data_IF_719871265449
#
_entry.id   IF_719871265449
#
_cell.length_a   1.000
_cell.length_b   1.000
_cell.length_c   1.000
_cell.angle_alpha   90.00
_cell.angle_beta   90.00
_cell.angle_gamma   90.00
#
_symmetry.space_group_name_H-M   'P 1'
#
loop_
_entity.id
_entity.type
_entity.pdbx_description
1 polymer ?
#
# COMPACT_ATOMS: atom_id res chain seq x y z
N UNK A 1 17.91 15.34 52.41
CA UNK A 1 17.69 15.48 51.43
C UNK A 1 18.16 14.97 50.36
N UNK A 2 19.28 15.23 49.61
CA UNK A 2 20.43 14.19 48.89
C UNK A 2 20.22 13.11 49.43
N UNK A 3 20.66 12.76 50.49
CA UNK A 3 20.88 10.81 51.00
C UNK A 3 19.64 10.34 50.95
N UNK A 4 18.29 11.05 50.71
CA UNK A 4 17.25 10.15 50.41
C UNK A 4 16.94 10.07 49.20
N UNK A 5 16.99 10.60 47.86
CA UNK A 5 17.12 10.78 46.62
C UNK A 5 17.89 9.51 45.90
N UNK A 6 19.31 8.96 46.71
CA UNK A 6 20.14 7.81 46.03
C UNK A 6 19.25 6.88 46.39
N UNK A 7 18.87 6.62 47.39
CA UNK A 7 18.56 5.57 48.19
C UNK A 7 17.02 4.60 47.48
N UNK A 8 16.58 5.91 46.87
CA UNK A 8 15.28 5.71 46.45
C UNK A 8 15.76 4.90 45.00
N UNK A 9 16.77 5.20 43.92
CA UNK A 9 17.10 5.28 42.83
C UNK A 9 17.64 3.66 42.51
N UNK A 10 18.73 3.40 43.98
CA UNK A 10 18.86 2.04 43.97
C UNK A 10 17.82 1.12 44.27
N UNK A 11 16.74 1.36 44.75
CA UNK A 11 15.71 0.33 45.17
C UNK A 11 14.94 0.29 43.75
N UNK A 12 14.75 1.44 42.95
CA UNK A 12 13.90 1.49 41.48
C UNK A 12 14.67 0.94 40.54
N UNK A 13 16.02 0.73 40.97
CA UNK A 13 17.02 -0.57 39.68
C UNK A 13 17.11 -1.88 40.11
N UNK A 14 16.75 -2.42 41.40
CA UNK A 14 17.09 -3.52 41.83
C UNK A 14 15.30 -4.41 41.92
N UNK A 15 14.56 -3.23 41.57
CA UNK A 15 13.29 -3.67 41.40
C UNK A 15 12.58 -4.03 39.39
N UNK A 16 13.59 -2.88 39.06
CA UNK A 16 13.86 -3.82 37.43
C UNK A 16 14.38 -4.37 36.82
N UNK A 17 15.50 -4.97 37.51
CA UNK A 17 16.58 -6.32 37.37
C UNK A 17 15.42 -7.38 37.29
N UNK A 18 14.96 -7.71 39.53
CA UNK A 18 14.49 -8.82 38.75
C UNK A 18 13.42 -9.30 38.22
N UNK A 19 12.14 -8.19 37.36
CA UNK A 19 11.27 -8.44 36.82
C UNK A 19 11.82 -8.79 35.18
N UNK A 20 12.66 -8.62 34.96
CA UNK A 20 12.65 -8.49 33.66
C UNK A 20 13.97 -10.33 33.86
N UNK A 21 14.20 -10.42 35.05
CA UNK A 21 14.88 -11.54 34.81
C UNK A 21 13.74 -12.49 34.98
N UNK A 22 12.80 -12.57 35.74
CA UNK A 22 11.36 -13.39 36.31
C UNK A 22 10.43 -13.79 34.69
N UNK A 23 10.42 -12.47 33.72
CA UNK A 23 10.07 -12.69 32.22
C UNK A 23 10.89 -13.15 31.10
N UNK A 24 12.28 -13.02 31.33
CA UNK A 24 13.10 -13.86 30.48
C UNK A 24 12.92 -15.58 31.07
N UNK A 25 12.77 -15.46 32.17
CA UNK A 25 12.53 -17.21 32.64
C UNK A 25 11.29 -17.78 32.18
N UNK A 26 10.33 -17.09 32.02
CA UNK A 26 9.23 -17.21 31.61
C UNK A 26 9.29 -17.76 30.20
N UNK A 27 10.09 -16.31 29.28
CA UNK A 27 9.84 -16.82 28.36
C UNK A 27 11.00 -17.99 27.80
N UNK A 28 12.07 -18.10 28.85
CA UNK A 28 12.89 -19.34 28.36
C UNK A 28 12.22 -20.58 28.80
N UNK A 29 11.08 -20.42 29.68
CA UNK A 29 9.83 -21.92 29.85
C UNK A 29 9.39 -21.90 28.78
N UNK A 30 8.53 -21.19 28.05
CA UNK A 30 7.79 -21.13 26.72
C UNK A 30 8.37 -21.62 25.44
N UNK A 31 9.90 -21.52 25.37
CA UNK A 31 10.49 -21.53 24.19
C UNK A 31 10.90 -23.33 24.55
N UNK A 32 11.47 -24.03 25.24
CA UNK A 32 11.68 -25.02 25.83
C UNK A 32 10.45 -26.24 25.87
N UNK A 33 9.27 -25.36 26.01
CA UNK A 33 8.52 -26.49 26.44
C UNK A 33 7.55 -26.46 24.61
N UNK A 34 7.68 -25.79 23.83
CA UNK A 34 7.28 -25.39 22.31
C UNK A 34 8.11 -26.12 21.46
N UNK A 35 9.21 -26.24 21.94
CA UNK A 35 10.97 -27.32 21.34
C UNK A 35 10.71 -28.67 21.36
N UNK A 36 9.77 -29.31 22.72
CA UNK A 36 9.43 -30.51 22.22
C UNK A 36 8.24 -31.15 21.77
N UNK A 37 7.65 -30.34 20.90
CA UNK A 37 6.42 -30.68 20.26
C UNK A 37 6.23 -30.32 18.51
N UNK A 38 7.58 -29.98 18.11
CA UNK A 38 8.05 -30.27 16.59
C UNK A 38 9.63 -30.28 16.26
N UNK A 39 9.43 -31.70 16.09
CA UNK A 39 10.84 -32.71 16.19
C UNK A 39 11.61 -32.35 14.94
N UNK A 40 12.22 -31.22 14.76
CA UNK A 40 13.38 -30.01 13.90
C UNK A 40 14.82 -29.73 14.53
N UNK A 41 15.79 -30.43 14.37
CA UNK A 41 16.98 -30.37 14.91
C UNK A 41 17.81 -28.51 14.02
N UNK A 42 17.67 -28.06 14.80
CA UNK A 42 18.65 -26.49 14.55
C UNK A 42 20.00 -26.63 14.70
N UNK A 43 20.94 -26.33 14.14
CA UNK A 43 22.14 -26.22 14.63
C UNK A 43 22.19 -24.94 15.47
N UNK A 44 23.67 -24.77 16.36
CA UNK A 44 24.03 -23.23 17.16
C UNK A 44 24.74 -22.34 16.03
N UNK A 45 23.75 -20.78 15.79
CA UNK A 45 25.01 -20.38 15.22
C UNK A 45 25.10 -19.17 16.68
N UNK A 46 26.77 -19.16 17.04
CA UNK A 46 27.44 -18.20 17.29
C UNK A 46 27.46 -16.92 16.38
N UNK A 47 27.48 -15.60 16.92
CA UNK A 47 27.77 -14.51 16.11
C UNK A 47 29.54 -14.20 15.98
N UNK A 48 30.45 -13.95 15.11
CA UNK A 48 31.17 -12.94 14.28
C UNK A 48 31.60 -13.08 12.86
N UNK A 49 31.68 -12.29 12.39
CA UNK A 49 32.56 -11.81 11.58
C UNK A 49 32.66 -12.14 9.68
N UNK A 50 32.60 -11.21 9.04
CA UNK A 50 33.94 -11.08 7.66
C UNK A 50 32.62 -11.75 6.65
N UNK A 51 32.02 -11.01 5.41
CA UNK A 51 30.97 -11.49 4.15
C UNK A 51 32.25 -11.37 3.51
N UNK A 52 33.35 -12.60 2.99
CA UNK A 52 33.84 -12.55 1.69
C UNK A 52 33.96 -13.90 1.60
N UNK A 53 33.84 -15.12 1.23
CA UNK A 53 33.53 -16.26 0.63
C UNK A 53 32.49 -17.27 0.69
N UNK A 54 31.38 -17.10 0.56
CA UNK A 54 30.42 -18.17 -0.14
C UNK A 54 29.40 -17.65 -1.91
N UNK A 55 30.27 -18.21 -2.47
CA UNK A 55 29.78 -18.72 -3.73
C UNK A 55 30.69 -19.51 -4.01
N UNK A 56 30.49 -20.40 -4.18
CA UNK A 56 30.70 -21.74 -4.62
C UNK A 56 30.56 -22.87 -3.80
N UNK A 57 30.02 -24.43 -4.44
CA UNK A 57 30.02 -25.38 -4.02
C UNK A 57 28.16 -25.54 -3.83
N UNK A 58 26.87 -25.43 -4.34
CA UNK A 58 25.87 -26.16 -4.35
C UNK A 58 25.01 -27.04 -5.66
N UNK A 59 25.81 -27.42 -6.64
CA UNK A 59 25.65 -28.21 -7.82
C UNK A 59 25.97 -29.71 -8.09
N UNK A 60 25.19 -30.14 -7.24
CA UNK A 60 25.62 -31.83 -7.77
C UNK A 60 24.53 -32.70 -6.63
N UNK A 61 23.36 -33.04 -7.02
CA UNK A 61 22.48 -34.52 -6.54
C UNK A 61 21.51 -34.45 -6.96
N UNK A 62 20.95 -34.88 -8.01
CA UNK A 62 19.51 -35.96 -8.56
C UNK A 62 18.88 -36.08 -9.50
N UNK A 63 19.11 -37.24 -10.45
CA UNK A 63 18.76 -37.79 -11.62
C UNK A 63 17.75 -38.93 -11.53
N UNK A 64 16.11 -38.44 -11.82
CA UNK A 64 15.13 -39.21 -11.55
C UNK A 64 13.74 -38.72 -12.57
N UNK A 65 13.63 -39.90 -13.76
CA UNK A 65 12.91 -40.13 -14.82
C UNK A 65 11.58 -39.16 -15.15
N UNK A 66 11.19 -39.15 -16.43
CA UNK A 66 10.15 -39.93 -16.86
C UNK A 66 10.04 -39.39 -18.53
N UNK A 67 9.82 -40.23 -19.77
CA UNK A 67 9.80 -40.42 -20.73
C UNK A 67 8.98 -40.01 -21.85
N UNK A 68 9.34 -39.93 -23.41
CA UNK A 68 8.28 -39.66 -24.39
C UNK A 68 8.54 -40.73 -25.48
N UNK A 69 7.01 -41.60 -25.83
CA UNK A 69 6.66 -42.30 -27.04
C UNK A 69 7.37 -42.68 -28.36
N UNK A 70 7.23 -43.30 -29.12
CA UNK A 70 8.00 -43.83 -30.81
C UNK A 70 7.64 -43.00 -31.73
N UNK A 71 8.40 -43.30 -32.75
CA UNK A 71 8.91 -44.46 -33.68
C UNK A 71 9.57 -44.25 -34.63
N UNK A 72 9.47 -45.99 -35.03
CA UNK A 72 10.42 -46.53 -36.60
C UNK A 72 12.07 -47.15 -35.86
N UNK A 73 11.68 -48.47 -36.41
CA UNK A 73 12.80 -49.47 -36.44
C UNK A 73 13.91 -49.13 -37.98
N UNK A 74 14.93 -49.28 -37.86
CA UNK A 74 15.97 -50.00 -38.34
C UNK A 74 17.14 -49.47 -38.56
N UNK A 75 17.82 -50.30 -37.83
CA UNK A 75 20.08 -50.61 -38.26
C UNK A 75 20.62 -49.98 -37.95
N UNK A 76 21.19 -50.71 -36.96
CA UNK A 76 22.95 -51.13 -36.99
C UNK A 76 23.70 -49.70 -36.40
N UNK A 77 23.84 -50.19 -34.76
CA UNK A 77 26.05 -50.13 -34.56
C UNK A 77 26.67 -50.21 -35.63
N UNK A 78 27.53 -49.02 -35.17
CA UNK A 78 28.62 -49.19 -35.60
C UNK A 78 29.63 -47.63 -34.61
N UNK A 79 30.52 -47.42 -33.88
CA UNK A 79 31.61 -46.95 -33.66
C UNK A 79 31.81 -45.35 -33.38
N UNK A 80 31.65 -44.31 -32.94
CA UNK A 80 32.48 -43.31 -32.77
C UNK A 80 34.07 -43.79 -33.10
N UNK A 81 34.47 -42.45 -33.09
CA UNK A 81 35.67 -41.61 -33.72
C UNK A 81 35.55 -41.16 -34.62
N UNK A 82 35.87 -39.54 -34.96
CA UNK A 82 36.55 -38.51 -33.75
C UNK A 82 36.02 -37.24 -34.17
N UNK A 83 35.09 -36.42 -33.50
CA UNK A 83 34.83 -35.60 -33.10
C UNK A 83 36.09 -34.41 -32.66
N UNK A 84 37.70 -34.34 -32.39
CA UNK A 84 38.48 -33.84 -32.34
C UNK A 84 38.94 -32.29 -33.34
N UNK A 85 38.10 -32.16 -34.00
CA UNK A 85 38.26 -31.15 -35.16
C UNK A 85 37.22 -30.08 -34.66
N UNK A 86 36.30 -29.78 -34.40
CA UNK A 86 34.92 -28.90 -34.31
C UNK A 86 35.21 -28.48 -33.25
N UNK A 87 35.96 -28.21 -32.42
CA UNK A 87 35.94 -27.91 -30.82
C UNK A 87 36.70 -26.57 -30.59
N UNK A 88 37.51 -26.26 -31.86
CA UNK A 88 38.73 -25.16 -32.42
C UNK A 88 37.74 -23.85 -33.21
N UNK A 89 36.79 -24.04 -33.89
CA UNK A 89 35.94 -23.27 -34.81
C UNK A 89 34.84 -21.96 -34.28
N UNK A 90 34.66 -22.54 -32.62
CA UNK A 90 33.67 -21.89 -32.13
C UNK A 90 34.06 -21.02 -30.99
N UNK A 91 35.32 -20.86 -30.71
CA UNK A 91 35.97 -20.10 -30.06
C UNK A 91 36.71 -19.19 -30.67
N UNK A 92 36.50 -18.31 -31.95
CA UNK A 92 36.91 -17.29 -32.99
C UNK A 92 35.48 -17.02 -33.23
N UNK A 93 34.53 -17.18 -32.71
CA UNK A 93 32.98 -16.24 -32.95
C UNK A 93 32.85 -15.58 -31.83
N UNK A 94 32.93 -16.12 -30.85
CA UNK A 94 32.86 -15.14 -29.26
C UNK A 94 33.53 -14.19 -29.21
N UNK A 95 34.40 -13.93 -30.02
CA UNK A 95 35.21 -12.66 -29.29
C UNK A 95 35.11 -11.51 -30.43
N UNK A 96 34.23 -11.53 -31.01
CA UNK A 96 33.71 -9.62 -31.88
C UNK A 96 32.37 -9.51 -31.60
N UNK A 97 31.72 -9.73 -30.40
CA UNK A 97 30.75 -9.09 -29.61
C UNK A 97 31.74 -7.97 -29.07
N UNK A 98 32.69 -6.91 -29.65
CA UNK A 98 33.47 -6.24 -29.35
C UNK A 98 32.26 -5.46 -28.45
N UNK A 99 33.04 -5.03 -26.88
CA UNK A 99 32.01 -4.23 -26.23
C UNK A 99 31.76 -3.32 -26.74
N UNK A 100 30.50 -2.88 -27.15
CA UNK A 100 29.42 -1.96 -27.21
C UNK A 100 29.31 -1.35 -25.71
N UNK A 101 30.51 -0.72 -25.49
CA UNK A 101 30.52 -0.10 -24.92
C UNK A 101 28.63 0.69 -24.39
N UNK A 102 28.46 -0.08 -23.65
CA UNK A 102 27.41 0.72 -22.38
C UNK A 102 28.29 1.86 -21.75
N UNK A 103 28.80 3.11 -22.49
CA UNK A 103 29.36 4.09 -22.52
C UNK A 103 28.23 4.69 -21.60
N UNK A 104 28.50 4.23 -20.13
CA UNK A 104 27.65 4.92 -18.96
C UNK A 104 27.13 6.07 -19.40
N UNK A 105 25.61 6.27 -20.04
CA UNK A 105 24.91 7.31 -20.38
C UNK A 105 25.33 7.96 -19.20
N UNK A 106 25.85 9.06 -19.31
CA UNK A 106 26.75 9.83 -18.24
C UNK A 106 26.03 10.30 -17.56
N UNK A 107 26.05 9.49 -15.99
CA UNK A 107 24.72 9.86 -14.78
C UNK A 107 24.83 11.18 -14.71
N UNK A 108 23.46 11.36 -15.46
CA UNK A 108 22.96 12.84 -15.65
C UNK A 108 23.29 13.90 -14.03
N UNK A 109 23.95 14.63 -14.21
CA UNK A 109 24.38 14.94 -12.80
C UNK A 109 23.34 15.22 -12.29
N UNK A 110 22.47 15.13 -11.01
CA UNK A 110 21.54 15.26 -10.16
C UNK A 110 21.76 16.14 -9.76
N UNK A 111 21.51 17.86 -10.26
CA UNK A 111 21.05 18.57 -9.86
C UNK A 111 20.24 19.19 -8.74
N UNK A 112 20.04 19.31 -7.43
CA UNK A 112 18.78 19.55 -6.71
C UNK A 112 18.15 20.84 -7.38
N UNK A 113 17.03 21.17 -7.70
CA UNK A 113 16.67 22.29 -7.91
C UNK A 113 16.66 23.16 -6.63
N UNK A 114 17.03 24.73 -6.75
CA UNK A 114 16.86 25.27 -5.54
C UNK A 114 15.41 25.50 -4.82
N UNK A 115 14.73 25.72 -5.67
CA UNK A 115 13.29 26.03 -6.03
C UNK A 115 12.68 25.10 -5.19
N UNK A 116 12.82 23.68 -5.07
CA UNK A 116 12.29 22.55 -4.60
C UNK A 116 12.03 22.81 -2.99
N UNK A 117 11.40 22.90 -2.45
CA UNK A 117 10.91 23.00 -1.22
C UNK A 117 10.97 21.51 -0.47
N UNK A 118 11.18 21.44 0.53
CA UNK A 118 11.38 20.09 1.20
C UNK A 118 10.20 19.78 2.48
N UNK A 119 9.60 20.93 2.66
CA UNK A 119 8.51 21.19 3.75
C UNK A 119 8.01 22.46 3.39
N UNK A 120 6.15 21.96 2.93
CA UNK A 120 5.22 22.78 2.98
C UNK A 120 4.44 22.77 4.10
N UNK A 121 4.42 24.22 4.45
CA UNK A 121 3.69 24.81 5.49
C UNK A 121 2.36 23.89 5.89
N UNK A 122 1.68 23.57 4.63
CA UNK A 122 0.15 23.56 4.39
C UNK A 122 -0.06 22.08 4.53
N UNK A 123 0.79 21.34 4.33
CA UNK A 123 1.01 19.45 4.14
C UNK A 123 0.33 19.47 3.26
N UNK A 124 0.21 17.71 2.99
CA UNK A 124 -0.61 16.96 1.58
C UNK A 124 -2.20 17.51 1.95
N UNK A 125 -2.31 18.52 0.54
CA UNK A 125 -4.06 18.53 0.49
C UNK A 125 -4.94 17.22 0.28
N UNK A 126 -6.24 17.68 0.80
CA UNK A 126 -7.09 16.42 0.71
C UNK A 126 -7.71 16.42 -0.62
N UNK A 127 -7.93 17.48 -1.09
CA UNK A 127 -8.51 17.42 -2.47
C UNK A 127 -7.57 17.97 -3.93
N UNK A 128 -7.49 17.72 -4.61
CA UNK A 128 -6.22 18.02 -5.31
C UNK A 128 -6.70 18.05 -6.97
N UNK A 129 -6.89 18.92 -7.27
CA UNK A 129 -7.86 19.32 -8.62
C UNK A 129 -6.63 19.17 -9.65
N UNK A 130 -7.00 18.36 -11.09
CA UNK A 130 -5.87 18.10 -12.13
C UNK A 130 -6.52 18.48 -13.30
N UNK A 131 -6.30 19.45 -13.53
CA UNK A 131 -6.59 19.90 -15.12
C UNK A 131 -7.86 20.80 -14.64
N UNK A 132 -8.88 19.94 -15.46
CA UNK A 132 -10.91 20.47 -15.29
C UNK A 132 -11.20 19.48 -14.55
N UNK A 133 -10.42 18.47 -13.74
CA UNK A 133 -10.90 17.81 -12.60
C UNK A 133 -10.75 17.41 -11.27
N UNK A 134 -11.88 18.17 -10.52
CA UNK A 134 -12.17 18.37 -9.35
C UNK A 134 -12.92 17.24 -8.65
N UNK A 135 -12.55 16.82 -7.24
CA UNK A 135 -13.49 15.75 -6.90
C UNK A 135 -13.95 16.11 -6.31
N UNK A 136 -15.40 15.31 -6.38
CA UNK A 136 -16.77 16.01 -5.58
C UNK A 136 -16.80 15.01 -4.38
N UNK A 137 -17.34 15.80 -3.28
CA UNK A 137 -17.65 15.14 -2.18
C UNK A 137 -19.03 15.82 -1.69
N UNK A 138 -20.02 14.44 -1.27
CA UNK A 138 -21.38 14.94 -1.10
C UNK A 138 -20.93 15.36 0.39
N UNK A 139 -22.63 16.19 1.01
CA UNK A 139 -22.36 17.56 2.47
C UNK A 139 -22.68 16.46 2.99
N UNK A 140 -23.00 15.50 3.61
CA UNK A 140 -23.47 13.85 4.04
C UNK A 140 -22.65 13.37 3.98
N UNK A 141 -20.87 13.40 3.18
CA UNK A 141 -20.48 12.34 3.40
C UNK A 141 -18.83 12.38 4.19
N UNK A 142 -18.52 11.57 4.77
CA UNK A 142 -17.29 11.40 5.61
C UNK A 142 -15.87 11.54 5.23
N UNK A 143 -15.05 12.48 5.21
CA UNK A 143 -13.68 12.14 4.25
C UNK A 143 -12.81 12.33 5.62
N UNK A 144 -12.03 11.43 6.14
CA UNK A 144 -10.96 12.27 6.65
C UNK A 144 -9.90 12.88 6.47
N UNK A 145 -9.36 13.81 7.20
CA UNK A 145 -7.93 14.65 7.15
C UNK A 145 -7.14 14.64 6.42
N UNK A 146 -6.20 12.65 6.74
CA UNK A 146 -5.30 12.61 5.71
C UNK A 146 -5.71 11.88 4.77
N UNK A 147 -6.61 11.57 4.10
CA UNK A 147 -6.79 11.27 2.68
C UNK A 147 -6.38 12.23 1.71
N UNK A 148 -6.44 11.34 0.42
CA UNK A 148 -5.51 11.87 -0.67
C UNK A 148 -6.50 12.02 -1.66
N UNK A 149 -7.84 12.76 -2.43
CA UNK A 149 -8.53 12.39 -3.07
C UNK A 149 -8.27 13.18 -4.73
N UNK A 150 -8.03 12.61 -5.61
CA UNK A 150 -6.47 13.35 -6.48
C UNK A 150 -7.44 13.23 -7.94
N UNK A 151 -8.14 14.04 -8.67
CA UNK A 151 -8.60 13.90 -10.31
C UNK A 151 -9.99 13.32 -10.24
N UNK A 152 -10.38 12.56 -11.13
CA UNK A 152 -12.03 12.40 -11.42
C UNK A 152 -12.34 11.62 -9.81
N UNK A 153 -12.79 11.85 -8.90
CA UNK A 153 -13.09 11.70 -7.80
C UNK A 153 -14.51 11.51 -6.91
N UNK A 154 -15.44 11.17 -7.14
CA UNK A 154 -16.23 10.87 -6.66
C UNK A 154 -17.41 10.52 -5.29
N UNK A 155 -17.22 11.18 -4.29
CA UNK A 155 -17.70 10.37 -3.06
C UNK A 155 -19.63 10.83 -3.07
N UNK A 156 -20.27 9.85 -3.03
CA UNK A 156 -22.25 9.89 -2.60
C UNK A 156 -21.74 10.21 -1.53
N UNK A 157 -23.44 10.40 -1.88
CA UNK A 157 -24.43 10.72 -0.04
C UNK A 157 -24.48 9.05 0.86
N UNK A 158 -24.09 9.98 2.07
CA UNK A 158 -23.47 8.65 3.30
C UNK A 158 -22.12 7.93 3.18
N UNK A 159 -21.32 8.23 2.17
CA UNK A 159 -20.43 7.40 1.78
C UNK A 159 -19.16 7.74 2.92
N UNK A 160 -18.36 7.07 3.41
CA UNK A 160 -16.91 6.93 4.04
C UNK A 160 -15.89 6.87 3.45
N UNK A 161 -14.51 7.90 3.66
CA UNK A 161 -13.46 7.49 3.52
C UNK A 161 -12.47 7.93 4.74
N UNK A 162 -11.79 6.47 4.65
CA UNK A 162 -11.43 6.55 6.09
C UNK A 162 -10.00 6.47 6.70
N UNK A 163 -9.11 7.04 7.62
CA UNK A 163 -7.98 7.61 7.60
C UNK A 163 -6.79 6.95 6.48
N UNK A 164 -5.84 7.66 5.56
CA UNK A 164 -4.59 7.16 5.13
C UNK A 164 -5.36 6.79 4.15
N UNK A 165 -6.28 6.47 3.12
CA UNK A 165 -6.59 6.15 1.86
C UNK A 165 -6.46 7.35 0.85
N UNK A 166 -5.98 6.28 -0.68
CA UNK A 166 -5.63 7.39 -1.16
C UNK A 166 -6.22 7.07 -2.79
N UNK A 167 -7.31 7.83 -3.18
CA UNK A 167 -8.38 7.77 -4.00
C UNK A 167 -7.56 8.73 -5.04
N UNK A 168 -7.16 7.94 -6.19
CA UNK A 168 -6.47 8.41 -7.70
C UNK A 168 -7.15 8.21 -8.91
N UNK A 169 -8.11 9.03 -8.91
CA UNK A 169 -8.94 8.99 -10.54
C UNK A 169 -8.38 10.14 -10.98
N UNK A 170 -7.26 10.19 -11.66
CA UNK A 170 -6.20 10.75 -12.57
C UNK A 170 -6.17 10.08 -14.08
N UNK A 171 -6.34 8.71 -14.16
CA UNK A 171 -6.52 7.94 -15.02
C UNK A 171 -8.39 8.06 -15.81
N UNK A 172 -8.84 7.84 -14.91
CA UNK A 172 -10.00 7.28 -15.29
C UNK A 172 -10.98 7.87 -13.99
N UNK A 173 -12.04 7.74 -14.38
CA UNK A 173 -13.21 8.20 -12.70
C UNK A 173 -13.49 7.17 -11.95
N UNK A 174 -13.46 7.54 -10.72
CA UNK A 174 -13.64 7.11 -9.59
C UNK A 174 -15.22 7.17 -8.68
N UNK A 175 -15.75 6.11 -8.19
CA UNK A 175 -16.96 6.58 -7.92
C UNK A 175 -17.19 6.00 -6.94
N UNK A 176 -17.40 6.12 -5.58
CA UNK A 176 -17.74 5.65 -4.48
C UNK A 176 -19.60 5.55 -4.10
N UNK A 177 -20.24 4.77 -4.06
CA UNK A 177 -21.66 4.68 -3.98
C UNK A 177 -22.10 5.08 -2.68
N UNK A 178 -23.68 5.08 -2.64
CA UNK A 178 -24.38 5.29 -1.41
C UNK A 178 -23.91 4.76 -0.07
N UNK A 179 -23.44 5.15 0.73
CA UNK A 179 -23.32 4.59 2.35
C UNK A 179 -22.24 3.31 2.35
N UNK A 180 -22.10 3.63 1.18
CA UNK A 180 -20.25 3.45 0.92
C UNK A 180 -18.97 3.03 2.16
N UNK A 181 -18.52 2.35 2.43
CA UNK A 181 -17.46 3.01 2.94
C UNK A 181 -16.05 2.11 2.38
N UNK A 182 -14.88 3.20 2.45
CA UNK A 182 -13.28 2.70 2.33
C UNK A 182 -12.74 2.71 3.24
N UNK A 183 -12.18 1.90 4.10
CA UNK A 183 -11.70 1.97 5.37
C UNK A 183 -9.85 1.95 5.10
N UNK A 184 -9.82 1.87 6.63
CA UNK A 184 -8.03 3.00 6.69
C UNK A 184 -7.34 2.32 5.60
N UNK A 185 -6.27 3.08 5.15
CA UNK A 185 -5.07 2.56 4.23
C UNK A 185 -5.34 2.09 3.14
N UNK A 186 -6.62 2.25 2.37
CA UNK A 186 -6.85 1.80 0.98
C UNK A 186 -6.29 2.32 -0.45
N UNK A 187 -5.80 2.03 -1.13
CA UNK A 187 -5.62 2.66 -2.52
C UNK A 187 -6.38 2.35 -3.35
N UNK A 188 -7.14 3.18 -4.05
CA UNK A 188 -7.63 3.29 -4.89
C UNK A 188 -7.21 3.89 -6.42
N UNK A 189 -7.17 3.27 -7.38
CA UNK A 189 -6.51 4.01 -8.36
C UNK A 189 -7.27 3.19 -9.99
N UNK A 190 -7.50 3.77 -10.84
CA UNK A 190 -8.11 3.28 -12.57
C UNK A 190 -6.79 3.17 -13.64
N UNK A 191 -6.67 2.40 -14.01
CA UNK A 191 -5.57 2.01 -14.89
C UNK A 191 -6.07 3.08 -16.24
N UNK A 192 -4.92 2.73 -17.18
CA UNK A 192 -5.22 3.92 -18.26
C UNK A 192 -6.11 3.46 -19.28
N UNK A 193 -5.66 1.97 -19.72
CA UNK A 193 -6.83 1.56 -20.69
C UNK A 193 -7.56 0.23 -20.65
N UNK A 194 -8.21 -0.38 -20.16
CA UNK A 194 -9.64 -1.32 -19.97
C UNK A 194 -10.98 -1.56 -20.52
N UNK A 195 -11.08 -2.41 -20.52
CA UNK A 195 -12.61 -2.64 -21.17
C UNK A 195 -13.46 -2.24 -19.94
N UNK A 196 -13.30 -2.15 -18.68
CA UNK A 196 -13.92 -1.90 -17.61
C UNK A 196 -12.55 -0.38 -17.01
N UNK A 197 -12.21 0.59 -17.72
CA UNK A 197 -11.16 1.33 -17.24
C UNK A 197 -11.01 2.26 -15.83
N UNK A 198 -12.57 2.19 -14.95
CA UNK A 198 -13.20 2.93 -14.05
C UNK A 198 -13.49 1.82 -12.78
N UNK A 199 -13.28 3.08 -11.85
CA UNK A 199 -13.51 2.54 -10.36
C UNK A 199 -14.89 2.43 -9.74
N UNK A 200 -15.36 1.40 -10.20
CA UNK A 200 -17.49 1.80 -9.27
C UNK A 200 -17.62 1.23 -8.34
N UNK A 201 -17.58 1.72 -7.23
CA UNK A 201 -17.99 0.85 -5.94
C UNK A 201 -19.69 1.43 -5.65
N UNK A 202 -20.69 0.56 -5.86
CA UNK A 202 -22.22 0.80 -5.34
C UNK A 202 -22.57 1.04 -3.98
N UNK A 203 -23.56 0.80 -4.19
CA UNK A 203 -24.35 0.96 -2.49
C UNK A 203 -23.87 0.41 -1.66
N UNK A 204 -23.89 0.60 -0.53
CA UNK A 204 -23.88 -0.25 0.20
C UNK A 204 -22.63 -1.71 0.45
N UNK A 205 -21.59 -0.86 -0.21
CA UNK A 205 -20.34 -1.77 -0.20
C UNK A 205 -19.34 -1.07 0.78
N UNK A 206 -18.50 -2.28 1.64
CA UNK A 206 -17.62 -2.32 2.52
C UNK A 206 -16.53 -2.63 2.50
N UNK A 207 -15.64 -1.84 2.07
CA UNK A 207 -14.13 -2.21 1.52
C UNK A 207 -12.82 -2.31 3.08
N UNK A 208 -13.08 -3.44 3.28
CA UNK A 208 -11.82 -3.07 4.13
C UNK A 208 -10.78 -2.85 4.64
N UNK A 209 -9.93 -2.68 5.66
CA UNK A 209 -8.51 -1.93 6.05
C UNK A 209 -7.93 -2.47 4.67
N UNK A 210 -6.53 -1.27 4.32
CA UNK A 210 -6.16 -1.89 3.48
C UNK A 210 -5.98 -2.80 2.32
N UNK A 211 -7.23 -2.59 2.07
CA UNK A 211 -7.47 -2.99 0.22
C UNK A 211 -6.73 -1.90 -0.91
N UNK A 212 -6.33 -3.05 -1.87
CA UNK A 212 -5.87 -2.06 -3.12
C UNK A 212 -7.05 -2.45 -4.33
N UNK A 213 -7.51 -1.33 -4.93
CA UNK A 213 -8.59 -1.65 -6.15
C UNK A 213 -8.22 -0.65 -7.26
N UNK A 214 -7.62 -1.43 -8.49
CA UNK A 214 -7.69 -1.15 -9.57
C UNK A 214 -8.58 -1.62 -10.73
N UNK A 215 -9.24 -0.32 -11.45
CA UNK A 215 -10.10 -0.43 -12.17
C UNK A 215 -11.08 -1.97 -11.64
N UNK A 216 -11.71 -1.76 -11.18
CA UNK A 216 -12.50 -2.84 -10.62
C UNK A 216 -14.44 -2.41 -10.32
N UNK A 217 -14.96 -3.25 -10.67
CA UNK A 217 -16.67 -2.66 -10.24
C UNK A 217 -17.34 -3.72 -9.90
N UNK A 218 -17.60 -3.23 -8.18
CA UNK A 218 -18.25 -3.73 -7.26
C UNK A 218 -19.76 -3.55 -6.88
N UNK A 219 -20.47 -4.29 -7.38
CA UNK A 219 -22.35 -4.23 -7.23
C UNK A 219 -22.69 -4.38 -5.93
N UNK A 220 -23.82 -3.73 -5.89
CA UNK A 220 -24.37 -3.22 -4.61
C UNK A 220 -23.92 -4.40 -3.28
N UNK A 221 -24.00 -3.79 -2.29
CA UNK A 221 -24.16 -4.85 -1.16
C UNK A 221 -23.15 -5.62 -0.64
N UNK A 222 -21.78 -5.41 -1.04
CA UNK A 222 -20.25 -6.69 -0.97
C UNK A 222 -19.63 -6.16 0.14
N UNK A 223 -19.08 -7.12 0.67
CA UNK A 223 -17.86 -7.12 1.59
C UNK A 223 -16.62 -7.13 0.75
N UNK A 224 -15.80 -6.35 1.20
CA UNK A 224 -14.34 -6.67 0.71
C UNK A 224 -13.46 -6.78 1.90
N UNK A 225 -12.85 -7.91 2.14
CA UNK A 225 -12.35 -8.31 3.69
C UNK A 225 -10.60 -7.39 3.37
N UNK A 226 -10.32 -7.59 4.93
CA UNK A 226 -9.61 -7.03 5.01
C UNK A 226 -8.52 -7.25 3.93
N UNK A 227 -7.33 -6.47 3.90
CA UNK A 227 -5.71 -6.63 2.82
C UNK A 227 -5.77 -7.35 1.73
N UNK A 228 -7.49 -6.94 0.68
CA UNK A 228 -7.77 -7.65 -0.27
C UNK A 228 -7.21 -6.95 -1.44
N UNK A 229 -6.90 -7.77 -2.82
CA UNK A 229 -6.62 -7.03 -3.92
C UNK A 229 -7.21 -7.19 -4.70
N UNK A 230 -7.64 -6.24 -5.60
CA UNK A 230 -8.59 -6.22 -6.88
C UNK A 230 -7.75 -5.92 -7.88
N UNK A 231 -8.00 -6.92 -9.31
CA UNK A 231 -7.04 -6.12 -10.18
C UNK A 231 -8.30 -5.91 -11.44
N UNK A 232 -7.63 -5.14 -12.56
CA UNK A 232 -8.26 -5.05 -13.48
C UNK A 232 -9.23 -5.64 -14.19
N UNK A 233 -10.22 -4.97 -14.45
CA UNK A 233 -11.66 -5.91 -14.60
C UNK A 233 -12.40 -6.72 -14.22
N UNK A 234 -11.81 -7.15 -13.08
CA UNK A 234 -12.83 -7.80 -12.24
C UNK A 234 -14.04 -7.41 -11.57
N UNK A 235 -14.99 -7.77 -11.56
CA UNK A 235 -16.78 -7.80 -11.19
C UNK A 235 -16.42 -8.65 -10.20
N UNK A 236 -16.71 -7.70 -8.64
CA UNK A 236 -17.39 -8.50 -7.46
C UNK A 236 -18.90 -7.82 -7.75
N UNK A 237 -20.04 -8.99 -8.15
CA UNK A 237 -21.15 -9.46 -8.41
C UNK A 237 -22.25 -8.67 -6.55
N UNK A 238 -23.33 -8.54 -6.48
CA UNK A 238 -23.97 -8.43 -5.69
C UNK A 238 -24.41 -9.12 -4.49
N UNK A 239 -24.04 -9.25 -3.22
CA UNK A 239 -24.19 -9.75 -1.62
C UNK A 239 -22.78 -10.86 -2.19
N UNK A 240 -21.78 -10.41 -2.38
CA UNK A 240 -20.20 -11.01 -2.54
C UNK A 240 -19.68 -10.83 -1.53
N UNK A 241 -18.41 -11.56 -0.89
CA UNK A 241 -18.11 -11.55 -0.13
C UNK A 241 -16.44 -11.79 -0.22
N UNK A 242 -15.84 -10.75 -0.15
CA UNK A 242 -14.55 -11.61 -0.44
C UNK A 242 -13.81 -11.99 1.29
N UNK A 243 -13.08 -12.67 1.27
CA UNK A 243 -12.19 -13.03 2.87
C UNK A 243 -10.99 -12.21 2.80
N UNK A 244 -10.66 -12.05 4.26
CA UNK A 244 -8.90 -11.30 4.46
C UNK A 244 -8.10 -11.81 3.41
N UNK A 245 -7.11 -10.64 2.26
CA UNK A 245 -6.17 -11.16 2.24
C UNK A 245 -6.39 -11.93 0.49
N UNK A 246 -7.69 -11.55 0.02
CA UNK A 246 -7.93 -12.28 -0.95
C UNK A 246 -7.84 -11.60 -1.85
N UNK A 247 -6.78 -12.01 -3.39
CA UNK A 247 -6.56 -11.54 -4.51
C UNK A 247 -7.35 -12.03 -5.68
N UNK A 248 -8.04 -10.72 -6.36
CA UNK A 248 -8.50 -11.12 -7.70
C UNK A 248 -8.24 -11.06 -8.41
N UNK A 249 -7.56 -11.88 -9.30
CA UNK A 249 -6.46 -11.87 -10.54
C UNK A 249 -7.86 -11.03 -12.07
N UNK A 250 -6.92 -10.03 -12.35
CA UNK A 250 -7.81 -9.26 -13.97
C UNK A 250 -8.66 -10.12 -14.69
N UNK A 251 -9.70 -9.36 -14.68
CA UNK A 251 -11.04 -10.20 -15.60
C UNK A 251 -11.77 -11.48 -14.60
N UNK A 252 -11.59 -11.69 -13.62
CA UNK A 252 -11.97 -12.00 -12.81
C UNK A 252 -13.56 -11.91 -12.29
N UNK A 253 -14.89 -12.49 -12.80
CA UNK A 253 -15.90 -12.25 -12.09
C UNK A 253 -16.25 -13.30 -10.87
N UNK A 254 -16.63 -12.72 -9.86
CA UNK A 254 -17.19 -13.65 -8.98
C UNK A 254 -18.95 -13.18 -8.81
N UNK A 255 -19.72 -14.47 -8.69
CA UNK A 255 -20.73 -14.90 -8.68
C UNK A 255 -22.02 -13.77 -7.54
N UNK A 256 -23.08 -13.65 -7.83
CA UNK A 256 -24.03 -13.34 -6.66
C UNK A 256 -23.90 -14.42 -5.32
N UNK A 257 -23.42 -13.58 -4.25
CA UNK A 257 -23.95 -14.56 -3.47
C UNK A 257 -22.88 -15.36 -2.90
N UNK A 258 -21.25 -15.40 -3.21
CA UNK A 258 -20.82 -16.42 -3.40
C UNK A 258 -19.58 -15.69 -2.53
N UNK A 259 -18.74 -16.44 -1.52
CA UNK A 259 -17.87 -16.52 -0.37
C UNK A 259 -16.50 -16.86 -1.14
N UNK A 260 -15.31 -15.65 -1.31
CA UNK A 260 -14.57 -16.16 -2.48
C UNK A 260 -13.36 -15.97 -1.14
N UNK A 261 -12.01 -16.67 -1.38
CA UNK A 261 -11.07 -16.74 -0.50
C UNK A 261 -9.70 -16.71 -1.19
N UNK A 262 -8.50 -16.24 -0.82
CA UNK A 262 -7.16 -16.46 -0.73
C UNK A 262 -6.42 -15.94 -1.69
N UNK A 263 -5.19 -16.56 -2.29
CA UNK A 263 -4.73 -15.66 -3.32
C UNK A 263 -3.41 -16.57 -4.11
N UNK A 264 -4.45 -17.21 -5.65
CA UNK A 264 -5.34 -15.94 -6.09
C UNK A 264 -6.52 -16.46 -5.57
N UNK A 265 -8.06 -15.48 -5.51
CA UNK A 265 -9.23 -15.84 -5.17
C UNK A 265 -9.85 -17.16 -5.68
N UNK A 266 -10.29 -18.38 -4.69
CA UNK A 266 -11.30 -19.27 -5.49
C UNK A 266 -12.51 -19.51 -4.56
N UNK A 267 -13.40 -20.26 -5.78
CA UNK A 267 -14.70 -19.97 -3.96
C UNK A 267 -14.62 -20.55 -3.22
N UNK A 268 -15.31 -20.78 -1.98
CA UNK A 268 -15.26 -21.36 -0.70
C UNK A 268 -16.45 -21.90 -0.59
N UNK A 269 -17.74 -21.12 -0.49
CA UNK A 269 -18.92 -21.84 -0.61
C UNK A 269 -19.58 -20.67 -0.60
N UNK A 270 -20.78 -20.75 -1.08
CA UNK A 270 -22.31 -20.20 -0.83
C UNK A 270 -22.39 -19.66 0.56
N UNK A 271 -23.00 -18.32 0.26
CA UNK A 271 -23.36 -17.64 1.79
C UNK A 271 -24.38 -18.22 2.16
N UNK A 272 -24.87 -17.86 3.14
CA UNK A 272 -26.21 -18.21 4.01
C UNK A 272 -27.20 -16.84 3.34
N UNK A 273 -28.63 -17.27 3.99
CA UNK A 273 -29.15 -15.99 3.86
C UNK A 273 -29.24 -15.08 5.41
N UNK A 274 -29.21 -15.23 6.49
CA UNK A 274 -28.27 -14.43 7.49
C UNK A 274 -27.05 -13.60 7.33
N UNK A 275 -26.32 -14.32 6.51
CA UNK A 275 -24.91 -13.23 6.21
C UNK A 275 -25.36 -12.20 5.27
N UNK A 276 -26.19 -12.18 4.27
CA UNK A 276 -26.45 -11.84 3.12
C UNK A 276 -27.82 -10.54 3.93
N UNK A 277 -28.52 -10.64 4.92
CA UNK A 277 -29.31 -9.73 5.15
C UNK A 277 -28.22 -9.13 6.43
N UNK A 278 -27.00 -9.58 6.63
CA UNK A 278 -25.83 -8.80 7.75
C UNK A 278 -25.38 -7.66 6.81
N UNK A 279 -24.82 -8.11 6.01
CA UNK A 279 -24.22 -6.75 5.01
C UNK A 279 -24.41 -5.32 4.93
N UNK A 280 -25.81 -5.02 4.45
CA UNK A 280 -26.49 -3.89 4.65
C UNK A 280 -26.21 -3.31 6.11
N UNK A 281 -26.67 -4.36 6.87
CA UNK A 281 -26.59 -3.95 8.60
C UNK A 281 -24.74 -3.35 8.76
N UNK A 282 -24.35 -4.01 8.44
CA UNK A 282 -22.53 -3.35 9.01
C UNK A 282 -22.49 -2.13 8.07
N UNK A 283 -22.45 -2.20 6.84
CA UNK A 283 -22.59 -0.55 6.09
C UNK A 283 -23.33 0.43 6.71
N UNK A 284 -24.43 0.11 7.73
CA UNK A 284 -25.39 1.33 8.14
C UNK A 284 -24.64 1.47 9.56
N UNK A 285 -24.21 0.57 10.12
CA UNK A 285 -23.22 1.16 11.41
C UNK A 285 -22.19 1.63 11.82
N UNK A 286 -21.24 1.15 9.75
CA UNK A 286 -19.99 2.35 9.62
C UNK A 286 -20.47 3.62 9.61
N UNK A 287 -21.44 3.68 8.93
CA UNK A 287 -22.35 5.26 8.47
C UNK A 287 -22.58 5.90 9.62
N UNK A 288 -23.39 5.50 10.78
CA UNK A 288 -23.52 5.79 11.98
C UNK A 288 -22.06 6.49 12.72
N UNK A 289 -21.13 5.70 12.73
CA UNK A 289 -19.58 6.07 13.42
C UNK A 289 -19.27 7.07 12.37
N UNK A 290 -19.61 6.95 11.12
CA UNK A 290 -18.52 8.26 10.31
C UNK A 290 -19.53 9.45 10.47
N UNK A 291 -20.68 9.60 11.00
CA UNK A 291 -21.41 10.47 11.77
C UNK A 291 -20.91 11.24 13.08
N UNK A 292 -20.76 9.83 13.86
CA UNK A 292 -20.24 10.84 14.67
C UNK A 292 -18.72 11.46 14.72
N UNK A 293 -18.46 11.02 13.64
CA UNK A 293 -16.67 11.48 13.67
C UNK A 293 -16.96 12.82 12.46
N UNK A 294 -17.64 12.69 11.79
CA UNK A 294 -18.13 14.34 11.09
C UNK A 294 -18.22 14.87 12.03
N UNK A 295 -19.16 14.99 13.08
CA UNK A 295 -19.44 15.79 13.80
C UNK A 295 -18.39 16.66 14.61
N UNK A 296 -17.16 15.78 14.78
CA UNK A 296 -16.04 16.45 15.39
C UNK A 296 -15.69 17.32 14.73
N UNK A 297 -15.86 17.24 13.03
CA UNK A 297 -15.08 18.58 11.93
C UNK A 297 -15.61 19.05 12.00
N UNK A 298 -15.29 20.58 12.36
CA UNK A 298 -16.01 22.22 11.68
C UNK A 298 -15.54 22.27 10.25
N UNK A 299 -16.07 22.94 9.85
CA UNK A 299 -16.02 23.30 8.14
C UNK A 299 -14.72 24.14 7.61
N UNK A 300 -14.17 24.72 8.61
CA UNK A 300 -13.11 25.14 8.90
C UNK A 300 -12.20 25.36 9.77
N UNK A 301 -11.14 24.81 9.24
CA UNK A 301 -10.06 24.44 10.48
C UNK A 301 -9.44 25.86 11.05
N UNK A 302 -8.85 25.60 12.19
CA UNK A 302 -8.05 27.32 12.70
C UNK A 302 -6.77 27.35 12.48
N UNK A 303 -6.49 26.34 11.35
CA UNK A 303 -4.44 26.46 10.86
C UNK A 303 -4.30 27.77 10.77
N UNK A 304 -5.10 28.65 9.95
CA UNK A 304 -4.70 29.62 9.54
C UNK A 304 -4.19 30.81 10.43
N UNK A 305 -4.41 30.26 12.34
CA UNK A 305 -3.99 31.41 12.83
C UNK A 305 -2.69 30.85 13.56
N UNK A 306 -2.50 29.86 13.36
CA UNK A 306 -0.98 29.26 13.78
C UNK A 306 0.01 29.56 12.19
N UNK A 307 -0.27 29.41 11.10
CA UNK A 307 0.30 30.07 9.72
C UNK A 307 0.21 31.69 9.80
N UNK A 308 -1.00 32.68 10.75
CA UNK A 308 -0.15 33.97 10.86
C UNK A 308 0.66 34.14 12.02
N UNK A 309 0.56 33.47 12.91
CA UNK A 309 1.59 33.66 14.11
C UNK A 309 2.71 33.16 13.86
N UNK A 310 2.84 32.11 13.52
CA UNK A 310 4.21 31.89 12.70
C UNK A 310 4.45 32.84 11.53
N UNK A 311 4.02 33.56 10.64
CA UNK A 311 4.40 34.70 9.59
C UNK A 311 4.69 35.78 10.20
N UNK A 312 3.94 36.23 11.42
CA UNK A 312 4.64 37.67 12.19
C UNK A 312 5.28 37.10 12.93
N UNK A 313 6.40 36.13 13.42
CA UNK A 313 7.23 35.77 14.18
C UNK A 313 8.70 36.10 12.90
N UNK A 314 8.37 35.77 12.02
CA UNK A 314 9.85 35.56 10.91
C UNK A 314 10.48 37.31 11.26
N UNK A 315 11.46 37.71 11.45
CA UNK A 315 12.16 38.81 11.41
C UNK A 315 12.01 39.67 9.53
N UNK A 316 11.35 40.76 10.04
CA UNK A 316 11.22 41.62 8.69
C UNK A 316 12.94 41.55 8.04
N UNK A 317 12.92 41.38 6.73
CA UNK A 317 14.26 41.53 6.30
C UNK A 317 14.57 42.74 5.90
N UNK A 318 15.21 44.09 5.98
CA UNK A 318 15.64 45.27 5.60
C UNK A 318 16.35 44.55 3.93
N UNK A 319 15.65 44.65 3.21
CA UNK A 319 15.85 44.84 2.14
C UNK A 319 16.13 46.21 1.36
N UNK A 320 17.94 46.78 1.82
CA UNK A 320 18.43 48.01 1.12
C UNK A 320 17.05 49.40 1.37
N UNK A 321 16.81 50.10 2.20
CA UNK A 321 16.74 51.35 2.21
C UNK A 321 15.07 51.80 1.97
N UNK A 322 14.48 50.71 2.50
CA UNK A 322 13.47 51.40 1.96
C UNK A 322 12.19 50.89 2.92
N UNK A 323 11.93 51.28 3.88
CA UNK A 323 10.70 50.91 4.82
C UNK A 323 9.67 50.67 4.44
N UNK A 324 9.32 49.65 3.42
CA UNK A 324 7.96 49.06 2.90
C UNK A 324 7.08 48.87 4.43
N UNK A 325 6.10 49.80 4.61
CA UNK A 325 5.33 49.47 5.74
C UNK A 325 4.65 48.18 5.64
N UNK A 326 4.80 47.00 6.47
CA UNK A 326 3.91 45.51 6.59
C UNK A 326 2.74 45.69 5.86
N UNK A 327 1.71 46.90 5.01
CA UNK A 327 0.42 46.92 4.31
C UNK A 327 0.54 46.34 2.67
N UNK A 328 1.79 46.39 2.05
CA UNK A 328 1.53 46.08 0.65
C UNK A 328 1.16 45.04 0.20
N UNK A 329 1.33 43.61 1.29
CA UNK A 329 0.71 42.34 1.39
C UNK A 329 -0.19 41.85 1.14
N UNK A 330 -1.05 42.96 2.17
CA UNK A 330 -2.76 43.05 2.24
C UNK A 330 -3.24 42.51 0.93
N UNK A 331 -2.49 43.11 -0.17
CA UNK A 331 -3.24 43.37 -1.47
C UNK A 331 -3.33 41.95 -2.48
N UNK A 332 -2.77 41.01 -2.18
CA UNK A 332 -2.56 39.59 -2.71
C UNK A 332 -3.12 38.88 -2.07
N UNK A 333 -3.21 39.03 -0.86
CA UNK A 333 -3.99 37.73 0.15
C UNK A 333 -5.83 38.58 0.21
N UNK A 334 -6.34 39.42 -0.23
CA UNK A 334 -7.72 39.80 0.23
C UNK A 334 -8.58 39.60 -1.14
N UNK A 335 -7.95 39.30 -2.10
CA UNK A 335 -9.09 38.18 -3.28
C UNK A 335 -9.20 36.92 -3.23
N UNK A 336 -8.31 36.09 -2.56
CA UNK A 336 -8.78 34.84 -2.08
C UNK A 336 -9.84 34.82 -1.21
N UNK A 337 -10.30 36.18 -0.66
CA UNK A 337 -11.37 35.49 0.61
C UNK A 337 -12.59 36.47 -0.03
N UNK A 338 -12.44 37.15 -0.84
CA UNK A 338 -14.03 37.57 -1.48
C UNK A 338 -14.44 36.45 -2.88
N UNK A 339 -13.77 35.76 -3.12
CA UNK A 339 -14.12 34.80 -3.75
C UNK A 339 -15.00 33.43 -3.25
N UNK A 340 -14.43 33.50 -2.37
CA UNK A 340 -15.21 32.26 -1.01
C UNK A 340 -16.23 33.07 -0.06
N UNK A 341 -16.98 34.09 -0.48
CA UNK A 341 -18.20 34.84 -0.19
C UNK A 341 -19.16 34.70 -1.15
#
# INVERSE_FOLDING_TARGET
>A
LLKCCTNLLLMGRVLFYNCFGLIASFWAQLITHQNHLIGVRLFSFSPFSSLSSIFASVEALNPFLSPPLPPTMASSIAARISRKAAASAFSAHCHTIASRNFAAEAAKAISPSADRVKWDYRGQRKIIPLGQWVPKVAVDAYVAPNVVLAGQVTVSDGASVWNGCVLRGDLNKITVGFCSNVQERCVIHAAWSSPTAETSIERFVTIGAYSLLRSCTIEPECIIGQHSILMEGSLVETHSILEAGSVVPPGRRIPTGELWAGNPARFVRALTHEETLEIPKLAVAINDLSKEHFSEFLPYSTIYLEVETVYWSFPCKEISGQRTYRKEVLSVVYPCILIML
#
